data_IF_779764539031
#
_entry.id   IF_779764539031
#
_cell.length_a   1.000
_cell.length_b   1.000
_cell.length_c   1.000
_cell.angle_alpha   90.00
_cell.angle_beta   90.00
_cell.angle_gamma   90.00
#
_symmetry.space_group_name_H-M   'P 1'
#
loop_
_entity.id
_entity.type
_entity.pdbx_description
1 polymer ?
#
# COMPACT_ATOMS: atom_id res chain seq x y z
N UNK A 1 -38.07 33.02 19.59
CA UNK A 1 -38.59 34.50 19.15
C UNK A 1 -37.23 35.22 18.52
N UNK A 2 -38.12 35.42 17.17
CA UNK A 2 -37.32 36.27 16.09
C UNK A 2 -36.10 35.17 15.45
N UNK A 3 -36.56 34.90 14.32
CA UNK A 3 -36.70 35.09 13.22
C UNK A 3 -36.13 36.03 11.73
N UNK A 4 -35.56 35.53 10.87
CA UNK A 4 -35.60 36.16 9.35
C UNK A 4 -34.85 35.47 8.38
N UNK A 5 -35.53 34.57 7.89
CA UNK A 5 -35.85 35.19 6.37
C UNK A 5 -34.79 35.51 5.08
N UNK A 6 -34.99 34.39 4.12
CA UNK A 6 -34.56 34.65 2.90
C UNK A 6 -34.20 35.86 2.18
N UNK A 7 -33.59 35.53 1.29
CA UNK A 7 -33.51 36.61 -0.15
C UNK A 7 -32.98 35.29 -1.42
N UNK A 8 -33.50 35.14 -2.65
CA UNK A 8 -33.29 34.65 -3.49
C UNK A 8 -32.07 34.76 -4.62
N UNK A 9 -31.62 33.76 -5.25
CA UNK A 9 -31.23 33.54 -7.25
C UNK A 9 -30.81 34.42 -7.55
N UNK A 10 -30.09 34.19 -8.77
CA UNK A 10 -30.31 33.05 -10.12
C UNK A 10 -29.30 32.65 -10.68
N UNK A 11 -29.02 31.81 -11.27
CA UNK A 11 -28.25 31.40 -13.06
C UNK A 11 -27.44 31.45 -13.51
N UNK A 12 -26.71 30.75 -13.61
CA UNK A 12 -26.23 30.25 -15.64
C UNK A 12 -26.00 28.89 -15.25
N UNK A 13 -26.63 28.50 -16.50
CA UNK A 13 -26.72 26.69 -17.15
C UNK A 13 -25.81 27.11 -18.07
N UNK A 14 -24.60 26.03 -18.34
CA UNK A 14 -23.52 25.66 -20.04
C UNK A 14 -24.13 24.79 -20.72
N UNK A 15 -25.15 25.37 -21.64
CA UNK A 15 -25.31 24.26 -22.99
C UNK A 15 -24.08 23.92 -23.95
N UNK A 16 -23.72 22.87 -23.70
CA UNK A 16 -22.51 22.81 -24.87
C UNK A 16 -23.25 22.55 -26.40
N UNK A 17 -22.98 22.96 -27.45
CA UNK A 17 -23.52 23.07 -28.63
C UNK A 17 -22.51 22.10 -29.30
N UNK A 18 -22.14 20.52 -29.63
CA UNK A 18 -21.89 20.29 -31.03
C UNK A 18 -22.12 20.55 -32.25
N UNK A 19 -20.96 20.73 -32.88
CA UNK A 19 -20.46 21.19 -34.41
C UNK A 19 -20.33 19.89 -35.55
N UNK A 20 -21.48 19.42 -36.13
CA UNK A 20 -20.95 18.30 -37.44
C UNK A 20 -20.22 18.88 -38.17
N UNK A 21 -19.34 18.19 -38.84
CA UNK A 21 -18.71 19.08 -40.20
C UNK A 21 -19.35 17.92 -41.04
N UNK A 22 -19.98 18.27 -42.33
CA UNK A 22 -20.02 17.84 -43.58
C UNK A 22 -19.42 18.30 -44.37
N UNK A 23 -18.16 16.91 -44.86
CA UNK A 23 -17.56 17.35 -46.19
C UNK A 23 -18.41 16.79 -47.60
N UNK A 24 -18.73 17.91 -48.08
CA UNK A 24 -19.15 17.54 -49.99
C UNK A 24 -17.95 16.80 -50.84
N UNK A 25 -18.48 15.51 -51.18
CA UNK A 25 -17.37 14.85 -52.39
C UNK A 25 -18.03 15.94 -53.74
N UNK A 26 -16.98 16.11 -54.22
CA UNK A 26 -17.04 16.32 -55.61
C UNK A 26 -16.21 16.03 -56.68
N UNK A 27 -16.04 15.53 -57.50
CA UNK A 27 -15.12 15.15 -58.58
C UNK A 27 -15.67 15.47 -60.08
N UNK A 28 -15.58 14.97 -61.47
CA UNK A 28 -13.69 14.90 -62.15
C UNK A 28 -13.03 15.18 -63.13
N UNK A 29 -12.56 14.59 -63.78
CA UNK A 29 -12.15 14.88 -65.02
C UNK A 29 -11.06 15.71 -65.41
N UNK A 30 -9.74 15.54 -66.21
CA UNK A 30 -9.33 14.63 -67.17
C UNK A 30 -7.78 14.79 -67.19
N UNK A 31 -6.92 13.66 -67.75
CA UNK A 31 -5.78 13.25 -68.53
C UNK A 31 -4.69 14.17 -68.36
N UNK A 32 -3.29 13.73 -68.02
CA UNK A 32 -2.37 13.09 -69.26
C UNK A 32 -1.38 12.74 -68.54
N UNK A 33 -0.68 11.58 -68.73
CA UNK A 33 0.88 10.86 -68.34
C UNK A 33 1.50 10.71 -69.64
N UNK A 34 3.15 10.44 -69.72
CA UNK A 34 3.83 10.15 -68.89
C UNK A 34 5.15 10.58 -68.27
N UNK A 35 5.73 10.51 -67.54
CA UNK A 35 7.03 9.77 -67.65
C UNK A 35 7.68 9.38 -66.22
N UNK A 36 8.40 8.43 -66.90
CA UNK A 36 9.10 7.32 -65.81
C UNK A 36 10.33 8.20 -64.90
N UNK A 37 10.06 7.72 -63.86
CA UNK A 37 11.85 7.93 -63.08
C UNK A 37 11.83 6.36 -62.13
N UNK A 38 12.50 5.50 -62.08
CA UNK A 38 12.81 4.60 -61.41
C UNK A 38 12.94 4.95 -59.55
N UNK A 39 12.37 4.34 -59.22
CA UNK A 39 13.17 5.19 -57.70
C UNK A 39 12.77 3.31 -57.01
N UNK A 40 13.66 3.01 -56.25
CA UNK A 40 13.86 1.75 -55.34
C UNK A 40 12.98 1.16 -54.20
N UNK A 41 12.50 0.00 -54.68
CA UNK A 41 11.84 -0.35 -53.12
C UNK A 41 12.95 -0.81 -52.38
N UNK A 42 12.53 0.28 -50.90
CA UNK A 42 13.12 -0.52 -49.84
C UNK A 42 11.67 -1.23 -49.52
N UNK A 43 12.35 -2.16 -48.92
CA UNK A 43 11.34 -3.38 -48.13
C UNK A 43 11.12 -2.79 -46.80
N UNK A 44 10.03 -1.79 -46.15
CA UNK A 44 9.81 -1.63 -45.26
C UNK A 44 9.62 -2.93 -44.15
N UNK A 45 10.12 -3.65 -43.20
CA UNK A 45 9.67 -4.82 -42.68
C UNK A 45 8.64 -3.83 -41.95
N UNK A 46 7.43 -4.56 -41.90
CA UNK A 46 5.88 -4.19 -41.13
C UNK A 46 6.60 -4.40 -39.80
N UNK A 47 7.48 -4.48 -38.62
CA UNK A 47 7.18 -4.88 -37.34
C UNK A 47 5.58 -4.55 -36.97
N UNK A 48 5.22 -5.48 -36.98
CA UNK A 48 3.75 -5.98 -36.02
C UNK A 48 4.06 -5.80 -34.80
N UNK A 49 3.94 -4.69 -34.14
CA UNK A 49 4.18 -4.92 -32.51
C UNK A 49 3.14 -6.07 -32.09
N UNK A 50 3.81 -7.03 -31.82
CA UNK A 50 2.79 -8.27 -31.23
C UNK A 50 2.12 -7.67 -29.92
N UNK A 51 0.66 -7.76 -30.53
CA UNK A 51 -0.56 -7.45 -29.20
C UNK A 51 0.27 -8.19 -28.09
N UNK A 52 0.33 -7.23 -26.62
CA UNK A 52 0.86 -7.82 -25.30
C UNK A 52 -0.10 -9.10 -25.40
N UNK A 53 0.48 -9.96 -24.58
CA UNK A 53 -0.45 -11.62 -24.34
C UNK A 53 -0.93 -11.37 -23.28
N UNK A 54 -3.13 -11.50 -23.58
CA UNK A 54 -3.68 -11.99 -22.46
C UNK A 54 -3.22 -12.89 -21.41
N UNK A 55 -3.36 -13.18 -20.23
CA UNK A 55 -3.13 -14.23 -19.53
C UNK A 55 -4.26 -15.31 -19.26
N UNK A 56 -3.46 -16.53 -19.69
CA UNK A 56 -4.00 -17.74 -19.90
C UNK A 56 -5.41 -18.38 -18.99
N UNK A 57 -6.21 -17.90 -19.05
CA UNK A 57 -7.59 -18.68 -17.81
C UNK A 57 -7.36 -19.48 -17.72
N UNK A 58 -7.97 -20.65 -16.93
CA UNK A 58 -8.74 -21.76 -17.48
C UNK A 58 -10.16 -21.70 -16.39
N UNK A 59 -10.96 -22.36 -17.18
CA UNK A 59 -12.51 -22.87 -16.79
C UNK A 59 -12.21 -23.63 -15.30
N UNK A 60 -12.87 -22.71 -14.29
CA UNK A 60 -12.99 -23.42 -13.28
C UNK A 60 -14.42 -22.85 -12.17
N UNK A 61 -14.73 -23.97 -11.17
CA UNK A 61 -16.27 -24.16 -10.48
C UNK A 61 -15.64 -23.41 -9.13
N UNK A 62 -14.16 -23.38 -8.70
CA UNK A 62 -13.51 -23.22 -7.61
C UNK A 62 -12.25 -22.81 -7.56
N UNK A 63 -11.76 -21.37 -6.43
CA UNK A 63 -10.32 -21.65 -6.14
C UNK A 63 -10.25 -21.65 -4.51
N UNK A 64 -8.65 -22.12 -4.48
CA UNK A 64 -8.46 -22.34 -3.37
C UNK A 64 -7.30 -21.51 -3.19
N UNK A 65 -6.73 -20.59 -2.04
CA UNK A 65 -6.06 -20.41 -1.02
C UNK A 65 -4.81 -21.53 -0.36
N UNK A 66 -3.72 -21.36 -0.18
CA UNK A 66 -2.87 -21.94 0.66
C UNK A 66 -3.00 -23.24 1.13
N UNK A 67 -3.02 -23.99 0.25
CA UNK A 67 -3.55 -25.23 0.35
C UNK A 67 -4.74 -26.13 0.39
N UNK A 68 -5.69 -24.94 -0.01
CA UNK A 68 -7.63 -25.09 0.58
C UNK A 68 -7.97 -24.81 1.92
N UNK A 69 -6.88 -24.55 2.68
CA UNK A 69 -7.46 -23.10 3.85
C UNK A 69 -8.09 -22.23 3.31
N UNK A 70 -8.14 -21.51 2.67
CA UNK A 70 -9.46 -20.83 1.69
C UNK A 70 -10.04 -20.86 0.34
N UNK A 71 -11.31 -21.33 0.28
CA UNK A 71 -11.60 -22.10 -1.04
C UNK A 71 -13.32 -21.35 -1.14
N UNK A 72 -13.08 -20.38 -2.25
CA UNK A 72 -14.52 -19.67 -3.18
C UNK A 72 -14.77 -20.87 -3.92
N UNK A 73 -16.39 -21.24 -3.63
CA UNK A 73 -16.94 -21.62 -4.76
C UNK A 73 -18.16 -21.29 -5.26
N UNK A 74 -17.86 -21.23 -6.68
CA UNK A 74 -18.83 -20.58 -7.90
C UNK A 74 -19.96 -21.24 -8.16
N UNK A 75 -21.06 -20.45 -8.29
CA UNK A 75 -22.41 -21.15 -9.30
C UNK A 75 -22.43 -21.75 -10.51
N UNK A 76 -21.21 -21.39 -10.88
CA UNK A 76 -20.89 -22.01 -12.69
C UNK A 76 -19.28 -22.13 -12.67
N UNK A 77 -18.99 -22.60 -13.94
CA UNK A 77 -17.53 -22.46 -14.60
C UNK A 77 -17.45 -20.96 -14.61
N UNK A 78 -16.27 -20.45 -14.20
CA UNK A 78 -15.68 -18.96 -14.94
C UNK A 78 -14.11 -19.34 -14.99
N UNK A 79 -13.84 -18.40 -16.00
CA UNK A 79 -12.41 -18.47 -16.32
C UNK A 79 -11.71 -17.38 -15.32
N UNK A 80 -10.23 -18.34 -14.84
CA UNK A 80 -9.78 -17.75 -13.39
C UNK A 80 -8.15 -18.07 -13.96
N UNK A 81 -7.46 -17.13 -13.67
CA UNK A 81 -6.32 -17.00 -13.10
C UNK A 81 -5.30 -16.41 -12.12
N UNK A 82 -3.92 -16.17 -12.29
CA UNK A 82 -3.58 -15.22 -11.08
C UNK A 82 -2.31 -14.09 -11.79
N UNK A 83 -2.40 -13.35 -10.72
CA UNK A 83 -1.59 -11.83 -10.97
C UNK A 83 -0.09 -12.80 -10.17
N UNK A 84 0.67 -11.68 -10.75
CA UNK A 84 2.21 -11.78 -10.41
C UNK A 84 2.74 -11.95 -9.26
N UNK A 85 1.72 -11.81 -8.26
CA UNK A 85 2.13 -12.01 -6.78
C UNK A 85 1.42 -13.54 -6.15
N UNK A 86 0.57 -14.02 -6.73
CA UNK A 86 0.04 -15.24 -6.82
C UNK A 86 -1.90 -14.67 -6.92
N UNK A 87 -1.86 -13.59 -6.65
CA UNK A 87 -3.48 -13.41 -5.93
C UNK A 87 -4.22 -14.38 -7.29
N UNK A 88 -5.20 -14.86 -7.20
CA UNK A 88 -6.48 -14.76 -7.75
C UNK A 88 -7.40 -13.92 -8.35
N UNK A 89 -7.75 -13.74 -10.52
CA UNK A 89 -8.65 -13.05 -10.54
C UNK A 89 -9.69 -14.15 -11.37
N UNK A 90 -10.77 -13.67 -11.56
CA UNK A 90 -12.04 -14.32 -12.14
C UNK A 90 -13.06 -13.62 -13.20
N UNK A 91 -13.22 -14.09 -13.98
CA UNK A 91 -13.63 -13.15 -15.23
C UNK A 91 -14.71 -13.91 -16.11
N UNK A 92 -15.95 -13.08 -16.05
CA UNK A 92 -16.90 -13.77 -15.97
C UNK A 92 -17.93 -12.65 -18.03
N UNK A 93 -17.22 -12.52 -18.76
CA UNK A 93 -17.44 -11.74 -19.80
C UNK A 93 -17.99 -10.47 -18.99
N UNK A 94 -16.93 -9.70 -18.30
CA UNK A 94 -17.59 -8.54 -18.03
C UNK A 94 -18.86 -8.44 -17.54
N UNK A 95 -19.45 -9.35 -16.62
CA UNK A 95 -20.66 -9.81 -15.81
C UNK A 95 -20.41 -10.07 -14.40
N UNK A 96 -21.00 -9.75 -13.92
CA UNK A 96 -20.86 -10.57 -12.45
C UNK A 96 -20.65 -11.95 -12.15
N UNK A 97 -19.66 -12.23 -10.92
CA UNK A 97 -19.48 -13.76 -10.75
C UNK A 97 -20.59 -14.28 -9.50
N UNK A 98 -21.14 -14.98 -9.36
CA UNK A 98 -21.94 -15.95 -8.38
C UNK A 98 -21.13 -16.44 -7.35
N UNK A 99 -20.91 -16.37 -5.95
CA UNK A 99 -20.28 -17.07 -5.06
C UNK A 99 -21.65 -18.03 -4.16
N UNK A 100 -21.10 -19.15 -4.21
CA UNK A 100 -22.29 -19.96 -3.19
C UNK A 100 -21.70 -20.33 -2.00
N UNK A 101 -20.74 -20.38 -1.84
CA UNK A 101 -20.00 -20.67 -0.39
C UNK A 101 -18.59 -20.54 -0.92
N UNK A 102 -17.88 -20.14 0.42
CA UNK A 102 -16.81 -19.78 0.80
C UNK A 102 -15.92 -20.46 2.59
N UNK A 103 -14.95 -21.10 2.19
CA UNK A 103 -14.52 -21.88 3.18
C UNK A 103 -13.62 -21.26 3.58
N UNK A 104 -13.57 -21.36 5.16
CA UNK A 104 -14.05 -21.97 6.15
C UNK A 104 -15.53 -20.66 6.54
N UNK A 105 -16.60 -21.12 6.29
CA UNK A 105 -17.57 -20.49 6.31
C UNK A 105 -17.97 -19.50 7.36
N UNK A 106 -18.22 -18.17 7.06
CA UNK A 106 -19.16 -17.58 8.17
C UNK A 106 -19.88 -18.16 9.08
N UNK A 107 -19.74 -17.40 10.45
CA UNK A 107 -20.46 -18.38 11.28
C UNK A 107 -20.93 -17.72 12.33
N UNK A 108 -21.94 -17.97 13.24
CA UNK A 108 -22.21 -18.10 14.83
C UNK A 108 -21.83 -18.88 15.50
N UNK A 109 -20.38 -18.57 16.50
CA UNK A 109 -19.57 -19.52 17.04
C UNK A 109 -20.13 -19.25 18.70
N UNK A 110 -20.91 -19.32 19.45
CA UNK A 110 -21.08 -19.45 20.92
C UNK A 110 -21.54 -17.71 20.79
N UNK A 111 -22.12 -17.04 19.87
CA UNK A 111 -22.08 -15.90 20.05
C UNK A 111 -21.08 -14.57 19.18
N UNK A 112 -20.04 -15.18 18.70
CA UNK A 112 -19.00 -14.47 18.58
C UNK A 112 -19.36 -14.84 16.62
N UNK A 113 -19.51 -13.75 15.55
CA UNK A 113 -19.33 -14.15 14.24
C UNK A 113 -17.99 -13.88 13.43
N UNK A 114 -17.86 -14.77 13.22
CA UNK A 114 -16.06 -15.38 12.88
C UNK A 114 -16.15 -15.63 11.40
N UNK A 115 -14.73 -15.45 10.65
CA UNK A 115 -14.95 -15.64 9.37
C UNK A 115 -15.10 -15.03 8.49
N UNK A 116 -15.71 -13.66 8.40
CA UNK A 116 -16.71 -13.10 7.20
C UNK A 116 -15.36 -12.28 6.12
N UNK A 117 -16.65 -12.14 5.19
CA UNK A 117 -16.01 -11.80 3.93
C UNK A 117 -16.14 -9.97 3.86
N UNK A 118 -15.42 -9.61 2.97
CA UNK A 118 -15.60 -7.67 2.94
C UNK A 118 -15.67 -7.56 1.20
N UNK A 119 -16.39 -6.85 0.80
CA UNK A 119 -16.16 -6.29 -0.64
C UNK A 119 -15.70 -5.08 -0.30
N UNK A 120 -14.55 -4.77 -1.29
CA UNK A 120 -13.93 -3.67 -1.47
C UNK A 120 -13.83 -3.08 0.16
N UNK A 121 -12.85 -3.36 0.62
CA UNK A 121 -13.20 -2.78 2.28
C UNK A 121 -12.69 -0.95 2.16
N UNK A 122 -13.15 -0.38 2.41
CA UNK A 122 -12.54 1.30 2.60
C UNK A 122 -11.44 1.61 4.35
N UNK A 123 -11.07 2.58 4.19
CA UNK A 123 -10.30 2.44 5.17
C UNK A 123 -10.91 3.13 6.17
N UNK A 124 -11.13 2.32 7.40
CA UNK A 124 -12.23 2.10 8.64
C UNK A 124 -12.17 1.76 9.73
N UNK A 125 -12.54 2.28 11.26
CA UNK A 125 -12.44 1.52 12.51
C UNK A 125 -13.45 0.33 12.30
N UNK A 126 -14.08 0.13 11.49
CA UNK A 126 -14.91 -0.70 11.24
C UNK A 126 -14.57 -1.88 10.56
N UNK A 127 -15.20 -3.28 10.87
CA UNK A 127 -14.79 -4.67 9.57
C UNK A 127 -15.85 -5.18 9.77
N UNK A 128 -16.17 -5.94 8.80
CA UNK A 128 -16.98 -7.48 8.76
C UNK A 128 -16.69 -8.73 8.66
N UNK A 129 -14.93 -8.62 9.36
CA UNK A 129 -14.68 -10.12 9.73
C UNK A 129 -14.93 -11.16 11.11
N UNK A 130 -14.75 -10.15 12.41
CA UNK A 130 -15.13 -10.58 13.25
C UNK A 130 -15.92 -10.01 14.25
N UNK A 131 -16.73 -10.97 14.79
CA UNK A 131 -17.61 -9.75 15.65
C UNK A 131 -16.79 -9.39 17.52
N UNK A 132 -15.98 -10.10 17.94
CA UNK A 132 -15.18 -9.92 19.17
C UNK A 132 -14.09 -8.71 18.53
N UNK A 133 -13.65 -8.55 17.63
CA UNK A 133 -12.64 -7.46 17.73
C UNK A 133 -12.47 -6.72 18.97
N UNK A 134 -10.88 -6.50 19.07
CA UNK A 134 -11.10 -6.15 20.85
C UNK A 134 -11.31 -4.77 20.48
N UNK A 135 -10.32 -3.92 19.36
CA UNK A 135 -10.35 -2.53 19.39
C UNK A 135 -11.33 -1.88 18.34
N UNK A 136 -11.35 -2.51 17.11
CA UNK A 136 -12.12 -2.04 15.63
C UNK A 136 -13.58 -2.67 16.05
N UNK A 137 -14.70 -1.65 15.39
CA UNK A 137 -16.01 -2.50 15.59
C UNK A 137 -16.45 -3.18 14.15
N UNK A 138 -17.21 -3.82 14.62
CA UNK A 138 -17.95 -5.49 14.34
C UNK A 138 -19.49 -4.53 13.23
N UNK A 139 -19.52 -4.71 11.84
CA UNK A 139 -20.79 -4.08 11.44
C UNK A 139 -21.35 -5.11 10.80
N UNK A 140 -22.01 -5.57 11.16
CA UNK A 140 -23.01 -7.28 10.58
C UNK A 140 -23.04 -6.95 8.78
N UNK A 141 -23.44 -5.89 8.38
CA UNK A 141 -23.88 -5.64 7.05
C UNK A 141 -22.53 -5.68 6.16
N UNK A 142 -21.07 -4.98 6.81
CA UNK A 142 -19.69 -5.50 6.28
C UNK A 142 -19.49 -7.07 5.59
N UNK A 143 -20.08 -7.54 6.33
CA UNK A 143 -20.04 -9.49 6.47
C UNK A 143 -20.93 -9.57 5.23
N UNK A 144 -20.52 -10.18 4.12
CA UNK A 144 -21.42 -10.39 3.08
C UNK A 144 -20.74 -11.52 2.81
N UNK A 145 -20.30 -12.51 3.61
CA UNK A 145 -19.95 -14.09 3.70
C UNK A 145 -21.15 -14.69 3.12
N UNK A 146 -21.60 -15.88 2.08
CA UNK A 146 -22.83 -16.24 2.37
C UNK A 146 -23.14 -17.02 3.38
N UNK A 147 -22.41 -17.81 4.14
CA UNK A 147 -22.37 -18.33 5.21
C UNK A 147 -23.40 -17.11 6.61
N UNK A 148 -22.88 -15.84 6.42
CA UNK A 148 -23.37 -15.13 7.36
C UNK A 148 -24.74 -14.47 6.80
N UNK A 149 -24.69 -14.09 5.59
CA UNK A 149 -26.01 -13.87 4.87
C UNK A 149 -26.96 -15.26 4.77
N UNK A 150 -26.56 -16.56 4.53
CA UNK A 150 -27.60 -17.28 4.11
C UNK A 150 -27.83 -17.15 2.49
N UNK A 151 -27.35 -16.64 1.85
CA UNK A 151 -27.87 -16.43 0.34
C UNK A 151 -26.10 -16.41 -0.37
N UNK A 152 -26.37 -16.71 -1.63
CA UNK A 152 -25.23 -16.46 -2.52
C UNK A 152 -24.61 -15.20 -2.79
N UNK A 153 -23.62 -15.05 -2.50
CA UNK A 153 -22.94 -13.27 -3.11
C UNK A 153 -23.05 -13.17 -4.51
N UNK A 154 -23.33 -12.11 -4.94
CA UNK A 154 -23.26 -11.63 -6.27
C UNK A 154 -22.19 -10.63 -6.24
N UNK A 155 -21.01 -10.92 -6.92
CA UNK A 155 -19.58 -9.80 -6.86
C UNK A 155 -19.80 -9.26 -8.19
N UNK A 156 -19.95 -7.90 -8.23
CA UNK A 156 -19.48 -7.24 -9.52
C UNK A 156 -18.26 -7.49 -9.83
N UNK A 157 -18.53 -7.11 -11.63
CA UNK A 157 -16.85 -6.89 -11.99
C UNK A 157 -16.75 -5.32 -11.82
N UNK A 158 -15.00 -5.71 -11.56
CA UNK A 158 -14.04 -4.44 -11.08
C UNK A 158 -14.68 -4.19 -9.44
N UNK A 159 -14.64 -5.52 -8.83
CA UNK A 159 -14.65 -5.77 -7.44
C UNK A 159 -13.60 -6.55 -6.83
N UNK A 160 -12.84 -6.54 -5.61
CA UNK A 160 -12.17 -7.43 -5.01
C UNK A 160 -12.96 -7.55 -3.64
N UNK A 161 -12.81 -9.02 -3.22
CA UNK A 161 -13.32 -9.81 -2.03
C UNK A 161 -12.03 -10.19 -0.95
N UNK A 162 -12.65 -9.55 0.17
CA UNK A 162 -11.31 -10.08 1.24
C UNK A 162 -11.92 -11.20 1.90
N UNK A 163 -11.53 -12.43 2.41
CA UNK A 163 -12.03 -12.89 3.06
C UNK A 163 -11.06 -13.94 4.21
N UNK A 164 -11.57 -13.83 5.45
CA UNK A 164 -10.23 -13.61 6.43
C UNK A 164 -11.44 -15.21 7.44
N UNK A 165 -9.65 -15.96 8.05
CA UNK A 165 -9.80 -17.03 8.93
C UNK A 165 -9.80 -15.83 10.45
N UNK A 166 -10.28 -16.15 11.45
CA UNK A 166 -10.82 -15.75 12.62
C UNK A 166 -9.93 -16.88 13.56
N UNK A 167 -8.88 -16.41 14.47
CA UNK A 167 -8.29 -16.60 15.39
C UNK A 167 -9.28 -17.60 16.07
N UNK A 168 -8.66 -18.76 16.79
CA UNK A 168 -9.54 -19.94 17.61
C UNK A 168 -9.79 -18.77 18.72
N UNK A 169 -9.05 -18.10 19.50
CA UNK A 169 -9.52 -17.19 20.79
C UNK A 169 -9.87 -15.92 20.27
N UNK A 170 -10.84 -15.27 20.88
CA UNK A 170 -11.15 -13.79 20.64
C UNK A 170 -9.82 -12.61 21.59
N UNK A 171 -9.23 -13.77 22.26
CA UNK A 171 -8.01 -13.35 23.54
C UNK A 171 -6.94 -12.38 22.49
N UNK A 172 -7.07 -10.39 22.24
CA UNK A 172 -5.80 -10.44 22.05
C UNK A 172 -6.19 -9.47 20.62
N UNK A 173 -4.76 -9.19 20.55
CA UNK A 173 -4.69 -8.60 18.48
C UNK A 173 -3.93 -9.95 18.24
N UNK A 174 -3.62 -10.24 16.57
CA UNK A 174 -5.17 -9.82 16.04
C UNK A 174 -5.89 -10.76 16.11
N UNK A 175 -7.20 -10.84 15.78
CA UNK A 175 -8.43 -11.08 15.93
C UNK A 175 -8.87 -12.06 14.53
N UNK A 176 -8.04 -12.17 13.83
CA UNK A 176 -7.76 -12.83 12.63
C UNK A 176 -6.55 -13.56 12.01
N UNK A 177 -6.46 -15.01 11.74
CA UNK A 177 -5.06 -15.58 11.16
C UNK A 177 -4.54 -15.41 9.90
N UNK A 178 -5.45 -15.95 9.29
CA UNK A 178 -4.86 -15.64 7.61
C UNK A 178 -6.12 -14.81 7.06
N UNK A 179 -5.96 -14.65 5.48
CA UNK A 179 -6.52 -13.63 4.45
C UNK A 179 -6.33 -13.54 3.33
N UNK A 180 -7.54 -14.10 2.26
CA UNK A 180 -7.34 -13.83 0.71
C UNK A 180 -8.44 -12.85 0.02
N UNK A 181 -7.51 -12.40 -1.06
CA UNK A 181 -8.04 -11.32 -2.09
C UNK A 181 -8.24 -12.09 -3.27
N UNK A 182 -9.67 -12.44 -3.63
CA UNK A 182 -9.64 -12.72 -5.03
C UNK A 182 -10.62 -11.20 -5.46
N UNK A 183 -9.94 -10.97 -6.82
CA UNK A 183 -10.63 -10.05 -8.27
C UNK A 183 -11.18 -10.37 -9.26
N UNK A 184 -12.72 -9.53 -9.31
CA UNK A 184 -13.39 -10.27 -10.16
C UNK A 184 -13.44 -8.95 -11.36
N UNK A 185 -12.73 -9.48 -12.20
CA UNK A 185 -12.18 -8.41 -13.33
C UNK A 185 -13.55 -8.42 -14.79
N UNK A 186 -13.27 -7.17 -14.91
CA UNK A 186 -14.04 -6.84 -16.07
C UNK A 186 -13.57 -7.25 -17.49
N UNK A 187 -12.06 -7.18 -17.45
CA UNK A 187 -11.75 -7.59 -18.64
C UNK A 187 -10.34 -8.58 -17.76
N UNK A 188 -9.87 -9.82 -19.16
CA UNK A 188 -8.50 -10.46 -18.39
C UNK A 188 -7.62 -9.61 -18.73
N UNK A 189 -6.89 -9.69 -17.60
CA UNK A 189 -5.28 -9.37 -17.35
C UNK A 189 -4.50 -9.43 -18.25
N UNK A 190 -3.44 -8.84 -18.46
CA UNK A 190 -1.84 -8.89 -19.07
C UNK A 190 -1.36 -9.96 -18.53
N UNK A 191 -0.75 -10.99 -19.18
CA UNK A 191 0.38 -12.21 -18.10
C UNK A 191 1.25 -11.41 -17.36
N UNK A 192 1.22 -11.90 -16.25
CA UNK A 192 2.23 -11.16 -15.34
C UNK A 192 1.98 -9.53 -14.83
N UNK A 193 0.39 -9.46 -14.93
CA UNK A 193 0.12 -8.08 -14.46
C UNK A 193 -0.44 -8.29 -12.68
N UNK A 194 0.45 -6.84 -12.10
CA UNK A 194 0.11 -7.18 -10.72
C UNK A 194 -1.32 -6.67 -10.24
N UNK A 195 -1.55 -7.41 -8.85
CA UNK A 195 -3.21 -7.19 -8.91
C UNK A 195 -3.20 -5.98 -8.27
N UNK A 196 -4.48 -5.25 -9.08
CA UNK A 196 -5.10 -3.86 -8.56
C UNK A 196 -5.07 -3.63 -6.96
N UNK A 197 -5.33 -2.47 -6.63
CA UNK A 197 -5.54 -2.31 -5.26
C UNK A 197 -7.08 -3.53 -4.67
N UNK A 198 -6.57 -3.78 -3.56
CA UNK A 198 -7.96 -5.11 -3.10
C UNK A 198 -9.41 -3.40 -2.64
N UNK A 199 -8.79 -2.36 -2.49
CA UNK A 199 -9.64 -1.23 -1.98
C UNK A 199 -10.31 -0.74 -3.28
N UNK A 200 -11.19 0.19 -3.06
CA UNK A 200 -12.04 1.10 -4.42
C UNK A 200 -12.09 0.67 -5.22
N UNK A 201 -13.21 0.82 -6.33
CA UNK A 201 -13.81 0.51 -7.27
C UNK A 201 -12.74 0.25 -8.94
N UNK A 202 -11.50 1.15 -8.86
CA UNK A 202 -10.94 0.55 -9.82
C UNK A 202 -10.05 -0.37 -10.21
N UNK A 203 -10.27 -1.24 -10.57
CA UNK A 203 -9.50 -2.78 -11.01
C UNK A 203 -8.51 -2.96 -12.02
N UNK A 204 -8.27 -2.00 -12.54
CA UNK A 204 -7.23 -2.14 -13.62
C UNK A 204 -6.12 -2.41 -13.56
N UNK A 205 -5.46 -3.42 -13.70
CA UNK A 205 -3.61 -3.43 -13.42
C UNK A 205 -2.82 -2.03 -13.88
N UNK A 206 -1.79 -1.67 -13.18
CA UNK A 206 -1.12 -0.73 -13.22
C UNK A 206 -0.15 -1.04 -13.80
N UNK A 207 0.63 -2.38 -14.17
CA UNK A 207 1.71 -2.40 -14.32
C UNK A 207 2.20 -3.91 -14.17
N UNK A 208 2.79 -4.70 -15.20
CA UNK A 208 3.18 -6.33 -15.35
C UNK A 208 4.56 -6.47 -14.70
N UNK A 209 5.33 -7.24 -14.48
CA UNK A 209 6.15 -7.93 -14.32
C UNK A 209 7.23 -7.39 -15.07
N UNK A 210 6.95 -7.35 -16.55
CA UNK A 210 8.08 -6.32 -17.79
C UNK A 210 8.25 -5.22 -17.45
N UNK A 211 7.59 -4.52 -16.66
CA UNK A 211 7.58 -3.09 -16.23
C UNK A 211 8.49 -2.85 -14.82
N UNK A 212 9.18 -3.50 -14.53
CA UNK A 212 10.22 -3.64 -13.74
C UNK A 212 11.33 -3.68 -14.09
N UNK A 213 11.83 -2.00 -13.51
CA UNK A 213 13.35 -1.57 -13.85
C UNK A 213 14.07 -2.15 -12.40
N UNK A 214 14.79 -2.81 -12.79
CA UNK A 214 15.77 -3.37 -11.80
C UNK A 214 17.43 -2.31 -11.61
N UNK A 215 17.09 -1.41 -13.00
CA UNK A 215 18.71 -0.37 -12.91
C UNK A 215 18.23 0.59 -11.54
N UNK A 216 17.07 0.74 -11.21
CA UNK A 216 17.14 1.68 -9.93
C UNK A 216 16.92 1.09 -8.76
N UNK A 217 17.67 -0.16 -9.05
CA UNK A 217 17.69 -0.55 -7.37
C UNK A 217 19.55 -0.82 -6.96
N UNK A 218 19.59 -0.72 -5.74
CA UNK A 218 21.28 -0.87 -5.42
C UNK A 218 21.94 -2.14 -5.55
N UNK A 219 23.07 -2.28 -5.86
CA UNK A 219 23.66 -3.32 -6.06
C UNK A 219 24.85 -3.63 -5.02
N UNK A 220 24.86 -2.98 -3.79
CA UNK A 220 25.95 -2.90 -2.59
C UNK A 220 26.42 -4.31 -2.35
N UNK A 221 27.69 -4.10 -1.97
CA UNK A 221 28.22 -5.74 -1.29
C UNK A 221 27.52 -5.88 -0.05
N UNK A 222 27.40 -7.25 -0.10
CA UNK A 222 26.61 -7.96 0.77
C UNK A 222 27.40 -8.21 2.28
N UNK A 223 27.19 -7.48 3.31
CA UNK A 223 28.14 -7.58 4.25
C UNK A 223 28.26 -8.66 5.23
N UNK A 224 27.44 -9.30 5.00
CA UNK A 224 26.68 -10.06 5.89
C UNK A 224 25.51 -11.41 5.13
N UNK A 225 25.60 -12.33 5.95
CA UNK A 225 24.46 -13.50 5.51
C UNK A 225 23.63 -13.26 6.62
N UNK A 226 22.90 -12.67 7.50
CA UNK A 226 22.15 -12.86 8.35
C UNK A 226 20.62 -13.20 8.09
N UNK A 227 20.56 -12.45 7.00
CA UNK A 227 19.01 -12.81 6.40
C UNK A 227 19.16 -13.40 4.88
N UNK A 228 18.35 -14.49 4.68
CA UNK A 228 18.51 -15.11 3.64
C UNK A 228 17.20 -14.77 2.84
N UNK A 229 17.44 -14.18 1.51
CA UNK A 229 16.65 -13.13 0.69
C UNK A 229 15.61 -14.25 -0.12
N UNK A 230 15.47 -15.80 0.26
CA UNK A 230 14.50 -16.58 0.06
C UNK A 230 13.50 -16.40 1.31
N UNK A 231 14.05 -16.63 2.17
CA UNK A 231 13.33 -17.24 3.78
C UNK A 231 12.68 -15.28 3.80
N UNK A 232 13.59 -14.39 3.19
CA UNK A 232 12.88 -12.62 3.62
C UNK A 232 12.00 -12.87 2.44
N UNK A 233 11.81 -13.77 1.76
CA UNK A 233 10.71 -13.46 0.24
C UNK A 233 9.36 -14.29 1.12
N UNK A 234 9.07 -15.15 1.59
CA UNK A 234 7.98 -15.85 2.10
C UNK A 234 7.51 -14.98 3.30
N UNK A 235 8.07 -13.65 3.56
CA UNK A 235 7.13 -12.96 4.84
C UNK A 235 6.36 -12.25 4.11
N UNK A 236 6.33 -12.06 2.52
CA UNK A 236 4.93 -11.69 1.73
C UNK A 236 4.32 -12.52 1.00
N UNK A 237 4.47 -13.73 0.98
CA UNK A 237 3.71 -14.77 -0.15
C UNK A 237 2.32 -14.46 0.36
N UNK A 238 1.73 -13.72 1.62
CA UNK A 238 0.70 -13.81 1.46
C UNK A 238 0.12 -12.25 1.69
N UNK A 239 -0.90 -11.84 1.86
CA UNK A 239 -1.75 -10.22 1.78
C UNK A 239 -1.07 -9.90 3.13
N UNK A 240 -0.76 -8.43 3.04
CA UNK A 240 -0.50 -7.85 4.29
C UNK A 240 -1.62 -7.09 4.09
N UNK A 241 -3.04 -7.33 5.22
CA UNK A 241 -4.11 -6.84 4.72
C UNK A 241 -4.41 -5.39 5.93
N UNK A 242 -4.14 -4.52 5.09
CA UNK A 242 -4.43 -3.03 5.75
C UNK A 242 -5.32 -1.96 5.52
N UNK A 243 -6.89 -2.18 6.26
CA UNK A 243 -7.91 -1.13 5.44
C UNK A 243 -8.53 -0.21 6.64
N UNK A 244 -7.30 0.16 8.25
CA UNK A 244 -7.46 0.76 8.59
C UNK A 244 -6.25 1.50 9.32
N UNK A 245 -5.79 2.47 8.78
CA UNK A 245 -5.20 3.34 8.96
C UNK A 245 -4.85 4.31 10.79
N UNK A 246 -5.43 3.59 11.61
CA UNK A 246 -5.15 3.89 13.28
C UNK A 246 -4.75 2.96 13.96
N UNK A 247 -4.54 3.03 15.04
CA UNK A 247 -3.16 2.16 16.30
C UNK A 247 -4.60 0.74 16.34
N UNK A 248 -6.03 1.41 16.54
CA UNK A 248 -6.99 -0.31 16.07
C UNK A 248 -6.37 -1.09 14.64
N UNK A 249 -5.83 -1.10 13.62
CA UNK A 249 -5.73 -1.92 12.68
C UNK A 249 -4.86 -3.36 13.25
N UNK A 250 -4.29 -3.21 14.48
CA UNK A 250 -3.80 -4.30 14.92
C UNK A 250 -4.82 -5.78 15.09
N UNK A 251 -6.11 -5.65 14.71
CA UNK A 251 -6.88 -6.88 15.09
C UNK A 251 -7.06 -6.96 14.12
N UNK A 252 -7.30 -6.59 12.88
CA UNK A 252 -7.36 -7.20 11.33
C UNK A 252 -5.77 -7.74 10.54
N UNK A 253 -4.88 -7.73 11.33
CA UNK A 253 -3.46 -7.67 10.55
C UNK A 253 -3.44 -9.39 11.01
N UNK A 254 -3.49 -10.18 9.41
CA UNK A 254 -3.91 -11.30 9.70
C UNK A 254 -2.36 -11.85 10.51
N UNK A 255 -2.58 -12.98 11.83
CA UNK A 255 -1.60 -13.30 12.23
C UNK A 255 0.05 -14.46 11.80
N UNK A 256 -0.73 -14.94 10.64
CA UNK A 256 0.02 -15.95 9.64
C UNK A 256 0.17 -15.23 8.93
N UNK A 257 0.48 -13.65 8.49
CA UNK A 257 0.82 -13.19 7.29
C UNK A 257 1.86 -12.11 8.19
N UNK A 258 1.35 -11.20 8.66
CA UNK A 258 2.38 -9.99 9.18
C UNK A 258 2.35 -9.37 10.56
N UNK A 259 3.35 -9.03 11.07
CA UNK A 259 3.22 -8.44 12.40
C UNK A 259 2.40 -7.43 12.84
N UNK A 260 1.46 -8.04 13.90
CA UNK A 260 0.36 -6.97 14.08
C UNK A 260 0.40 -5.76 14.88
N UNK A 261 2.13 -5.13 14.88
CA UNK A 261 2.05 -3.83 15.76
C UNK A 261 3.01 -3.43 14.13
N UNK A 262 2.83 -1.48 14.58
CA UNK A 262 3.26 -1.25 13.11
C UNK A 262 5.23 -0.59 13.24
N UNK A 263 5.47 -0.86 14.46
CA UNK A 263 6.85 -1.12 14.79
C UNK A 263 7.16 -2.63 14.21
N UNK A 264 6.73 -3.70 14.11
CA UNK A 264 7.47 -4.70 14.15
C UNK A 264 7.22 -4.95 12.54
N UNK A 265 6.24 -4.60 12.19
CA UNK A 265 5.95 -4.49 10.79
C UNK A 265 7.06 -3.84 9.72
N UNK A 266 7.50 -2.29 10.04
CA UNK A 266 8.14 -1.59 9.36
C UNK A 266 9.78 -1.90 9.83
N UNK A 267 10.25 -3.25 10.65
CA UNK A 267 11.51 -3.44 10.72
C UNK A 267 10.97 -4.81 9.83
N UNK A 268 10.04 -5.34 9.48
CA UNK A 268 10.02 -6.79 8.59
C UNK A 268 9.83 -6.54 7.43
N UNK A 269 9.49 -5.46 6.62
CA UNK A 269 9.28 -4.72 5.31
C UNK A 269 10.46 -4.02 5.49
N UNK A 270 11.47 -3.22 6.29
CA UNK A 270 12.76 -2.68 6.20
C UNK A 270 13.60 -4.00 5.71
N UNK A 271 13.87 -4.90 6.23
CA UNK A 271 14.91 -6.00 5.45
C UNK A 271 14.54 -6.48 4.22
N UNK A 272 13.20 -6.66 3.79
CA UNK A 272 12.94 -6.88 2.67
C UNK A 272 13.64 -5.73 1.43
N UNK A 273 13.44 -4.62 1.86
CA UNK A 273 13.62 -3.44 1.40
C UNK A 273 15.07 -2.98 0.69
N UNK A 274 15.95 -3.31 2.25
CA UNK A 274 17.49 -3.49 2.20
C UNK A 274 17.92 -4.77 1.07
N UNK A 275 17.82 -5.91 1.14
CA UNK A 275 18.30 -6.40 0.68
C UNK A 275 18.20 -6.29 -1.11
N UNK A 276 16.88 -5.85 -1.00
CA UNK A 276 16.50 -5.96 -2.85
C UNK A 276 17.73 -4.74 -3.32
N UNK A 277 18.19 -3.63 -2.03
CA UNK A 277 19.85 -2.89 -2.36
C UNK A 277 21.10 -3.59 -2.16
N UNK A 278 20.93 -4.91 -2.44
CA UNK A 278 22.11 -5.44 -2.10
C UNK A 278 22.19 -6.18 -3.33
N UNK A 279 23.91 -6.64 -3.44
CA UNK A 279 24.46 -7.72 -4.99
C UNK A 279 24.26 -8.95 -5.08
N UNK A 280 22.72 -9.12 -5.06
CA UNK A 280 21.88 -10.47 -5.87
C UNK A 280 21.47 -10.11 -6.95
N UNK A 281 21.37 -10.92 -7.97
CA UNK A 281 21.32 -10.97 -9.49
C UNK A 281 19.88 -10.41 -9.04
N UNK A 282 19.06 -10.30 -10.40
CA UNK A 282 17.81 -9.90 -10.69
C UNK A 282 16.64 -11.21 -10.85
N UNK A 283 17.07 -12.27 -11.10
CA UNK A 283 16.52 -13.56 -10.83
C UNK A 283 16.71 -13.29 -9.15
N UNK A 284 17.92 -13.67 -8.25
CA UNK A 284 17.02 -13.77 -6.91
C UNK A 284 16.29 -12.60 -6.68
N UNK A 285 16.03 -11.27 -6.81
CA UNK A 285 15.65 -10.59 -6.43
C UNK A 285 13.94 -10.75 -7.05
N UNK A 286 14.01 -11.03 -8.02
CA UNK A 286 12.58 -10.95 -8.50
C UNK A 286 11.10 -11.01 -7.73
N UNK A 287 11.17 -12.26 -6.89
CA UNK A 287 10.03 -12.79 -6.53
C UNK A 287 9.96 -11.58 -5.19
N UNK A 288 10.94 -11.51 -4.06
CA UNK A 288 11.09 -10.10 -3.35
C UNK A 288 10.62 -8.87 -3.98
N UNK A 289 10.87 -8.78 -5.43
CA UNK A 289 10.63 -7.30 -5.88
C UNK A 289 8.88 -7.03 -6.19
N UNK A 290 8.44 -8.09 -6.53
CA UNK A 290 7.57 -8.30 -6.88
C UNK A 290 6.03 -7.99 -5.65
N UNK A 291 6.41 -8.88 -4.55
CA UNK A 291 5.58 -8.98 -3.18
C UNK A 291 5.82 -7.63 -3.25
N UNK A 292 7.07 -6.86 -2.69
CA UNK A 292 7.12 -5.48 -2.19
C UNK A 292 6.37 -4.59 -2.86
N UNK A 293 6.72 -4.57 -4.40
CA UNK A 293 5.67 -3.72 -5.13
C UNK A 293 4.02 -3.90 -4.72
N UNK A 294 3.69 -5.05 -4.66
CA UNK A 294 2.52 -5.24 -4.78
C UNK A 294 1.92 -4.58 -3.58
N UNK A 295 2.70 -4.85 -2.07
CA UNK A 295 2.19 -4.53 -1.40
C UNK A 295 2.34 -2.73 -0.96
N UNK A 296 3.53 -1.82 -2.06
CA UNK A 296 3.60 -0.77 -2.31
C UNK A 296 2.10 -0.25 -3.31
N UNK A 297 1.80 -1.01 -3.89
CA UNK A 297 0.29 -0.92 -4.83
C UNK A 297 -0.97 -0.66 -3.82
N UNK A 298 -0.68 -1.69 -3.02
CA UNK A 298 -1.77 -1.30 -1.92
C UNK A 298 -2.38 -0.12 -1.26
N UNK A 299 -0.83 -0.28 -0.74
CA UNK A 299 -0.66 1.29 0.22
C UNK A 299 -0.97 2.42 -0.74
N UNK A 300 -0.38 2.68 -1.60
CA UNK A 300 -1.32 3.87 -2.55
C UNK A 300 -2.58 3.85 -3.44
N UNK A 301 -3.15 2.03 -3.51
CA UNK A 301 -4.93 2.42 -3.51
C UNK A 301 -5.42 2.79 -1.92
N UNK A 302 -4.46 2.74 -1.18
CA UNK A 302 -5.34 3.53 0.05
C UNK A 302 -5.30 4.41 0.28
N UNK A 303 -4.38 5.36 -0.40
CA UNK A 303 -4.02 6.49 0.10
C UNK A 303 -5.06 7.07 -0.97
N UNK A 304 -4.98 6.59 -2.07
CA UNK A 304 -5.91 7.21 -3.06
C UNK A 304 -6.84 7.25 -2.65
N UNK A 305 -8.00 6.01 -1.80
CA UNK A 305 -9.21 6.46 -1.21
C UNK A 305 -9.32 7.17 0.01
N UNK A 306 -8.22 7.84 0.18
CA UNK A 306 -7.98 9.30 1.88
C UNK A 306 -7.63 8.54 2.65
N UNK A 307 -6.87 7.22 2.92
CA UNK A 307 -5.99 6.56 3.87
C UNK A 307 -4.98 7.62 4.40
N UNK A 308 -4.85 7.57 5.75
CA UNK A 308 -3.61 8.80 5.99
C UNK A 308 -3.00 7.85 7.35
N UNK A 309 -1.45 7.66 7.21
CA UNK A 309 -1.06 7.39 8.29
C UNK A 309 -0.46 7.97 9.48
N UNK A 310 -1.33 8.50 10.22
CA UNK A 310 -0.80 9.43 10.80
C UNK A 310 -0.03 9.08 11.84
N UNK A 311 0.85 10.14 12.56
CA UNK A 311 2.04 10.02 13.55
C UNK A 311 1.33 9.43 15.02
N UNK A 312 1.27 8.16 15.30
CA UNK A 312 0.28 7.90 16.37
C UNK A 312 1.57 6.91 16.82
N UNK A 313 2.45 7.27 17.95
CA UNK A 313 3.31 6.49 17.86
C UNK A 313 4.35 5.41 17.38
N UNK A 314 4.08 3.93 17.73
CA UNK A 314 4.78 3.20 17.32
C UNK A 314 3.87 3.04 15.79
N UNK A 315 2.72 2.65 15.72
CA UNK A 315 1.35 2.43 15.13
C UNK A 315 1.02 1.87 13.64
N UNK A 316 1.48 3.41 12.72
CA UNK A 316 1.54 3.47 11.37
C UNK A 316 2.91 3.90 10.67
N UNK A 317 4.12 3.72 11.11
CA UNK A 317 5.30 3.60 10.86
C UNK A 317 5.60 2.39 9.39
N UNK A 318 6.22 3.12 8.71
CA UNK A 318 7.45 2.16 8.03
C UNK A 318 6.35 1.64 6.58
N UNK A 319 5.36 2.71 6.19
CA UNK A 319 4.42 2.70 4.74
C UNK A 319 4.92 3.11 3.79
N UNK A 320 5.46 4.45 3.61
CA UNK A 320 6.72 5.18 3.02
C UNK A 320 7.08 5.08 1.27
N UNK A 321 8.17 4.07 2.62
CA UNK A 321 9.54 3.15 1.84
C UNK A 321 8.74 2.01 0.88
N UNK A 322 7.80 1.09 1.19
CA UNK A 322 7.24 0.43 -0.10
C UNK A 322 6.72 1.07 -1.45
N UNK A 323 5.52 2.34 -1.27
CA UNK A 323 5.17 2.72 -1.90
C UNK A 323 6.33 3.56 -3.00
N UNK A 324 7.45 4.28 -2.24
CA UNK A 324 8.51 4.48 -2.97
C UNK A 324 9.15 3.86 -3.61
N UNK A 325 9.71 2.34 -3.68
CA UNK A 325 9.86 1.69 -4.14
C UNK A 325 9.12 1.15 -5.42
N UNK A 326 7.71 0.79 -5.01
CA UNK A 326 6.84 0.87 -6.26
C UNK A 326 6.64 2.10 -7.02
N UNK A 327 6.27 2.83 -6.46
CA UNK A 327 6.43 4.12 -7.65
C UNK A 327 7.91 4.59 -8.16
N UNK A 328 9.54 4.00 -7.71
CA UNK A 328 10.56 4.12 -8.50
C UNK A 328 10.48 2.97 -9.40
N UNK A 329 10.13 1.91 -8.84
CA UNK A 329 10.92 0.85 -10.33
C UNK A 329 9.13 0.22 -11.36
N UNK A 330 8.08 1.42 -10.83
CA UNK A 330 7.51 1.47 -11.73
C UNK A 330 7.20 2.29 -12.99
N UNK A 331 8.72 2.81 -12.74
CA UNK A 331 8.54 4.56 -12.87
C UNK A 331 7.26 5.47 -12.81
N UNK A 332 6.55 5.19 -12.29
CA UNK A 332 5.33 5.73 -12.23
C UNK A 332 5.05 7.29 -10.70
N UNK A 333 5.07 7.60 -11.99
CA UNK A 333 4.70 9.72 -11.25
C UNK A 333 3.46 9.54 -9.96
N UNK A 334 2.70 8.82 -10.61
CA UNK A 334 1.42 8.98 -10.10
C UNK A 334 1.48 8.02 -8.64
N UNK A 335 2.16 7.11 -8.49
CA UNK A 335 2.76 6.72 -7.24
C UNK A 335 3.42 7.01 -6.26
N UNK A 336 4.76 7.82 -6.76
CA UNK A 336 5.78 8.59 -6.25
C UNK A 336 5.26 9.88 -5.72
N UNK A 337 3.91 9.96 -6.27
CA UNK A 337 3.17 11.80 -6.03
C UNK A 337 2.72 11.72 -4.65
N UNK A 338 2.48 10.58 -4.16
CA UNK A 338 1.93 10.28 -2.64
C UNK A 338 3.56 10.48 -1.38
N UNK A 339 4.41 10.07 -2.12
CA UNK A 339 5.92 10.15 -1.18
C UNK A 339 5.93 11.53 -1.12
N UNK A 340 5.74 12.48 -1.68
CA UNK A 340 6.01 13.45 -1.84
C UNK A 340 5.78 14.57 -0.22
N UNK A 341 6.33 14.99 0.35
CA UNK A 341 5.62 15.44 1.24
C UNK A 341 5.12 16.90 0.64
N UNK A 342 5.13 17.44 -0.62
CA UNK A 342 4.76 18.75 -1.09
C UNK A 342 3.03 18.94 -1.42
N UNK A 343 3.23 17.44 -1.61
CA UNK A 343 2.02 16.98 -2.64
C UNK A 343 0.72 16.44 -1.31
N UNK A 344 1.33 15.43 -0.60
CA UNK A 344 1.22 14.13 0.51
C UNK A 344 1.92 14.31 1.74
N UNK A 345 1.46 15.34 2.57
CA UNK A 345 1.90 15.02 4.40
C UNK A 345 1.26 13.78 5.18
N UNK A 346 1.12 12.19 4.96
CA UNK A 346 0.07 11.60 4.83
C UNK A 346 0.76 10.18 5.80
N UNK A 347 2.47 10.46 6.18
CA UNK A 347 2.84 8.92 6.35
C UNK A 347 3.57 9.69 7.57
N UNK A 348 3.48 8.82 8.91
CA UNK A 348 3.90 8.61 10.47
C UNK A 348 5.56 9.07 10.30
N UNK A 349 5.78 8.08 8.76
CA UNK A 349 7.44 8.23 8.94
C UNK A 349 7.71 9.79 8.61
N UNK A 350 6.56 10.74 7.92
CA UNK A 350 7.38 11.77 7.55
C UNK A 350 6.87 13.04 9.35
N UNK A 351 5.51 12.60 9.82
CA UNK A 351 5.40 13.58 10.30
C UNK A 351 5.34 13.42 11.92
N UNK A 352 6.11 12.19 12.43
CA UNK A 352 6.69 12.46 13.43
C UNK A 352 8.46 13.16 13.40
N UNK A 353 8.77 13.48 12.29
CA UNK A 353 9.96 14.23 12.48
C UNK A 353 10.23 15.79 12.00
N UNK A 354 11.22 16.67 12.49
CA UNK A 354 11.18 18.33 12.17
C UNK A 354 12.09 18.65 12.44
N UNK A 355 12.56 20.04 12.44
CA UNK A 355 13.41 20.84 12.63
C UNK A 355 12.70 21.86 13.84
N UNK A 356 13.67 21.75 14.85
CA UNK A 356 12.87 22.36 16.15
C UNK A 356 12.88 24.02 15.68
N UNK A 357 12.26 24.79 15.86
CA UNK A 357 11.78 25.68 15.56
C UNK A 357 11.83 26.75 16.86
N UNK A 358 11.47 28.15 16.66
CA UNK A 358 10.69 28.89 17.85
C UNK A 358 9.69 28.46 18.76
N UNK A 359 8.92 27.88 17.40
CA UNK A 359 7.27 26.81 17.95
C UNK A 359 7.63 26.19 18.74
N UNK A 360 8.29 25.14 18.93
CA UNK A 360 8.04 23.85 19.68
C UNK A 360 9.11 24.74 20.53
N UNK A 361 10.33 25.55 20.59
CA UNK A 361 10.63 26.26 21.82
C UNK A 361 9.31 26.63 22.70
N UNK A 362 8.93 28.05 22.40
CA UNK A 362 7.63 28.74 22.61
C UNK A 362 6.91 27.39 23.82
N UNK A 363 6.12 26.36 22.66
CA UNK A 363 4.98 25.73 23.34
C UNK A 363 5.43 24.92 24.41
N UNK A 364 6.60 24.60 24.21
CA UNK A 364 7.57 23.63 25.58
C UNK A 364 7.89 24.51 26.74
N UNK A 365 7.83 25.85 26.75
CA UNK A 365 8.23 26.68 27.98
C UNK A 365 6.61 26.89 27.84
N UNK A 366 5.78 26.86 28.06
CA UNK A 366 4.42 27.25 28.24
C UNK A 366 3.09 26.37 28.69
N UNK A 367 2.77 26.82 29.50
CA UNK A 367 1.71 25.91 30.25
C UNK A 367 0.88 25.56 28.99
N UNK A 368 0.78 25.31 27.86
CA UNK A 368 0.40 24.65 26.92
C UNK A 368 0.75 22.70 26.89
N UNK A 369 2.40 22.71 27.29
CA UNK A 369 2.65 21.41 27.22
C UNK A 369 2.47 20.61 27.92
N UNK A 370 2.35 19.66 27.35
CA UNK A 370 1.69 17.95 28.00
C UNK A 370 2.21 16.53 27.13
N UNK A 371 3.70 16.65 27.79
CA UNK A 371 4.40 15.94 27.07
C UNK A 371 3.76 14.57 28.22
N UNK A 372 4.22 12.96 27.58
CA UNK A 372 3.97 11.85 28.57
C UNK A 372 4.57 12.03 30.01
N UNK A 373 4.16 11.52 30.65
CA UNK A 373 4.97 11.82 32.06
C UNK A 373 5.46 10.80 32.49
N UNK A 374 5.30 9.67 31.94
CA UNK A 374 6.04 8.37 31.87
C UNK A 374 7.11 8.77 31.62
N UNK A 375 7.73 9.91 31.21
CA UNK A 375 9.17 9.92 30.64
C UNK A 375 10.09 11.06 31.65
N UNK A 376 11.08 11.53 31.85
CA UNK A 376 11.58 12.56 31.73
C UNK A 376 11.05 13.64 31.09
N UNK A 377 10.74 14.31 31.82
CA UNK A 377 10.15 15.83 31.10
C UNK A 377 11.25 16.75 30.78
N UNK A 378 11.81 17.21 29.71
CA UNK A 378 12.49 18.13 28.86
C UNK A 378 12.48 18.90 27.72
N UNK A 379 12.11 20.39 28.14
CA UNK A 379 11.17 21.00 26.61
C UNK A 379 12.75 21.56 26.38
N UNK A 380 12.60 22.30 24.92
CA UNK A 380 13.53 22.84 24.07
C UNK A 380 13.65 24.27 24.45
N UNK A 381 14.92 24.39 24.00
CA UNK A 381 15.45 25.82 24.53
C UNK A 381 15.73 26.14 23.06
N UNK A 382 16.48 27.66 23.15
CA UNK A 382 16.84 28.02 21.68
C UNK A 382 18.29 27.92 20.90
N UNK A 383 18.76 27.10 21.92
CA UNK A 383 19.95 26.21 21.59
C UNK A 383 19.62 25.31 20.63
N UNK A 384 18.52 24.47 20.40
CA UNK A 384 17.84 23.17 19.87
C UNK A 384 17.23 23.81 18.34
N UNK A 385 17.48 25.31 18.32
CA UNK A 385 16.99 25.71 16.74
C UNK A 385 17.79 25.12 15.88
N UNK A 386 17.05 24.17 14.71
CA UNK A 386 17.81 24.17 13.58
C UNK A 386 18.01 22.42 13.88
N UNK A 387 18.14 21.90 15.13
CA UNK A 387 18.06 20.48 15.57
C UNK A 387 17.52 19.67 14.70
N UNK A 388 17.04 18.37 13.84
CA UNK A 388 15.64 17.94 13.63
C UNK A 388 15.95 16.42 14.33
N UNK A 389 14.66 17.00 15.06
CA UNK A 389 13.97 16.16 16.03
C UNK A 389 12.78 15.34 15.88
N UNK A 390 12.28 14.47 16.89
CA UNK A 390 11.61 13.24 16.81
C UNK A 390 10.22 13.60 18.01
N UNK A 391 8.79 13.66 17.84
CA UNK A 391 7.84 13.76 18.50
C UNK A 391 6.78 13.12 18.17
N UNK A 392 6.05 12.47 18.86
CA UNK A 392 5.21 11.43 19.23
C UNK A 392 3.81 11.80 18.33
N UNK A 393 3.40 12.76 18.32
CA UNK A 393 2.69 13.68 17.69
C UNK A 393 2.50 14.82 17.38
N UNK A 394 3.88 15.02 16.73
CA UNK A 394 4.54 16.79 16.38
C UNK A 394 3.76 17.12 15.27
N UNK A 395 3.21 16.50 14.38
CA UNK A 395 2.55 16.83 13.02
C UNK A 395 0.61 17.56 13.67
N UNK A 396 0.19 16.89 14.60
CA UNK A 396 -0.93 17.08 14.98
C UNK A 396 -1.13 17.86 16.13
N UNK A 397 -0.14 17.57 17.31
CA UNK A 397 -0.05 17.25 19.23
C UNK A 397 1.04 17.96 19.51
N UNK A 398 1.71 18.74 18.70
CA UNK A 398 3.21 19.50 19.15
C UNK A 398 3.38 19.79 20.64
N UNK A 399 2.49 20.19 21.53
CA UNK A 399 2.27 20.11 22.81
C UNK A 399 2.84 18.92 23.75
N UNK A 400 2.40 17.27 22.58
CA UNK A 400 3.43 16.30 23.54
C UNK A 400 4.46 16.18 23.38
N UNK A 401 5.12 17.29 22.50
CA UNK A 401 6.71 17.14 22.45
C UNK A 401 7.56 17.30 23.11
N UNK A 402 8.68 16.11 23.66
CA UNK A 402 9.69 16.09 24.77
C UNK A 402 11.43 15.89 23.93
N UNK A 403 11.68 16.93 24.58
CA UNK A 403 13.27 16.85 23.88
C UNK A 403 13.95 15.84 24.79
N UNK A 404 13.93 15.04 25.85
CA UNK A 404 14.30 13.94 26.22
C UNK A 404 14.38 12.53 25.71
N UNK A 405 15.37 12.12 25.70
CA UNK A 405 16.01 10.88 24.84
C UNK A 405 15.09 9.33 24.74
N UNK A 406 14.89 9.56 26.58
CA UNK A 406 13.49 8.60 27.37
C UNK A 406 12.35 8.76 26.79
N UNK A 407 11.64 9.88 25.72
CA UNK A 407 10.68 10.33 25.26
C UNK A 407 9.43 8.73 25.28
N UNK A 408 8.51 8.44 25.45
CA UNK A 408 7.68 7.41 25.10
C UNK A 408 7.70 7.14 23.86
N UNK A 409 7.87 6.23 22.99
CA UNK A 409 7.95 5.35 22.00
C UNK A 409 9.16 6.20 20.69
N UNK A 410 9.73 7.28 21.66
CA UNK A 410 11.11 7.59 20.53
C UNK A 410 11.87 6.51 20.04
N UNK A 411 12.32 5.24 21.29
CA UNK A 411 13.29 4.14 20.50
C UNK A 411 12.04 3.03 20.07
N UNK A 412 11.57 3.23 19.84
CA UNK A 412 9.98 2.11 19.97
C UNK A 412 10.01 2.28 18.05
N UNK A 413 10.45 3.40 17.72
CA UNK A 413 9.88 4.35 16.48
C UNK A 413 11.29 4.19 15.30
N UNK A 414 12.31 4.61 16.39
CA UNK A 414 13.41 4.90 15.93
C UNK A 414 14.31 4.00 15.60
N UNK A 415 14.68 2.86 15.91
CA UNK A 415 14.95 1.52 15.36
C UNK A 415 14.79 1.27 13.92
N UNK A 416 12.92 0.87 13.40
CA UNK A 416 12.40 0.57 13.00
C UNK A 416 12.55 1.70 11.43
N UNK A 417 12.57 3.21 12.47
CA UNK A 417 12.56 4.43 10.60
C UNK A 417 14.06 4.64 10.83
N UNK A 418 14.88 3.72 11.18
CA UNK A 418 16.29 4.07 10.65
C UNK A 418 16.92 3.11 9.75
N UNK A 419 16.04 1.91 9.95
CA UNK A 419 16.13 0.40 8.90
C UNK A 419 15.33 0.72 7.71
N UNK A 420 14.21 1.61 7.49
CA UNK A 420 13.58 2.80 6.19
C UNK A 420 14.37 3.60 5.84
N UNK A 421 14.90 4.25 6.33
CA UNK A 421 16.12 5.66 6.27
C UNK A 421 17.46 4.61 5.54
N UNK A 422 17.69 3.73 6.18
CA UNK A 422 18.93 2.91 5.48
C UNK A 422 18.59 2.66 4.19
N UNK A 423 17.71 1.83 3.64
CA UNK A 423 16.62 1.06 3.06
C UNK A 423 16.72 2.45 1.39
N UNK A 424 16.43 3.79 2.22
CA UNK A 424 16.16 4.50 1.18
C UNK A 424 17.73 5.28 0.36
N UNK A 425 18.51 5.24 1.55
CA UNK A 425 19.77 5.51 1.14
C UNK A 425 20.51 4.67 0.25
N UNK A 426 20.26 3.42 0.81
CA UNK A 426 21.00 2.30 -0.56
C UNK A 426 20.25 2.66 -2.21
N UNK A 427 18.88 2.43 -1.66
CA UNK A 427 18.25 2.68 -3.32
C UNK A 427 18.43 4.53 -4.00
N UNK A 428 18.96 5.33 -3.08
CA UNK A 428 19.19 6.87 -4.00
C UNK A 428 18.05 7.86 -3.87
N UNK A 429 17.19 7.44 -3.03
CA UNK A 429 15.88 7.70 -3.10
C UNK A 429 15.19 8.59 -2.24
N UNK A 430 16.15 9.88 -1.66
CA UNK A 430 15.77 11.11 -0.45
C UNK A 430 15.38 12.13 -1.02
N UNK A 431 15.52 12.22 -2.35
CA UNK A 431 14.90 13.09 -3.47
C UNK A 431 13.39 12.91 -3.21
N UNK A 432 13.09 11.70 -3.35
CA UNK A 432 11.99 11.49 -3.88
C UNK A 432 10.81 11.13 -2.85
N UNK A 433 11.97 10.91 -1.39
CA UNK A 433 11.09 10.68 -0.10
C UNK A 433 11.02 12.41 0.25
N UNK A 434 11.46 13.66 -0.29
CA UNK A 434 10.99 14.91 0.26
C UNK A 434 11.02 15.34 1.14
N UNK A 435 11.66 14.56 2.66
CA UNK A 435 11.77 15.23 4.21
C UNK A 435 12.88 14.85 4.88
N UNK A 436 14.03 15.87 4.74
CA UNK A 436 15.14 16.24 5.50
C UNK A 436 15.31 16.17 7.05
N UNK A 437 14.13 16.51 8.08
CA UNK A 437 14.26 15.67 8.98
C UNK A 437 14.54 14.59 9.77
N UNK A 438 13.32 13.83 8.82
CA UNK A 438 14.04 12.02 9.16
C UNK A 438 14.97 11.44 9.17
N UNK A 439 15.87 12.10 8.05
CA UNK A 439 17.22 11.45 7.83
C UNK A 439 17.84 12.17 8.61
N UNK A 440 18.19 13.65 8.60
CA UNK A 440 19.05 14.04 9.71
C UNK A 440 19.15 13.63 11.13
N UNK A 441 17.82 13.20 11.29
CA UNK A 441 17.33 12.75 12.89
C UNK A 441 17.84 11.51 12.65
N UNK A 442 17.73 10.73 11.94
CA UNK A 442 18.03 9.21 11.96
C UNK A 442 19.33 9.43 12.36
N UNK A 443 20.09 9.99 11.59
CA UNK A 443 21.75 9.73 12.06
C UNK A 443 22.13 10.27 12.99
N UNK A 444 21.44 11.32 14.08
CA UNK A 444 21.79 11.62 15.34
C UNK A 444 21.58 10.38 16.23
N UNK A 445 19.52 9.62 15.73
CA UNK A 445 19.32 8.70 16.10
C UNK A 445 20.91 7.05 16.44
N UNK A 446 21.07 7.08 15.87
CA UNK A 446 22.08 5.97 15.41
C UNK A 446 23.35 6.28 16.08
N UNK A 447 24.00 7.34 15.95
CA UNK A 447 24.79 7.75 16.87
C UNK A 447 24.85 7.36 18.07
N UNK A 448 23.39 7.99 18.92
CA UNK A 448 23.21 7.68 20.18
C UNK A 448 22.95 6.20 20.61
N UNK A 449 22.90 5.26 20.05
CA UNK A 449 21.89 4.22 20.16
C UNK A 449 22.61 2.97 19.37
N UNK A 450 23.47 3.31 19.03
CA UNK A 450 24.39 2.21 17.94
C UNK A 450 24.16 1.11 18.62
N UNK A 451 24.73 0.97 20.23
CA UNK A 451 25.02 0.04 20.83
C UNK A 451 23.41 -1.19 20.81
N UNK A 452 22.16 -0.95 20.66
CA UNK A 452 21.03 -1.41 20.97
C UNK A 452 20.66 -1.62 19.17
N UNK A 453 21.45 -1.84 18.12
CA UNK A 453 20.72 -1.75 16.82
C UNK A 453 21.03 -3.38 16.53
N UNK A 454 20.15 -3.82 15.82
CA UNK A 454 20.39 -5.41 14.72
C UNK A 454 22.13 -4.86 14.34
N UNK A 455 22.60 -5.88 14.42
CA UNK A 455 23.84 -6.54 13.79
C UNK A 455 23.81 -6.10 12.30
N UNK A 456 23.01 -6.56 11.38
CA UNK A 456 22.69 -6.45 10.09
C UNK A 456 22.59 -4.94 9.73
N UNK A 457 21.71 -4.37 10.49
CA UNK A 457 21.28 -2.84 10.64
C UNK A 457 22.87 -2.22 10.81
N UNK A 458 23.36 -2.23 11.67
CA UNK A 458 24.45 -1.69 11.96
C UNK A 458 25.65 -1.26 11.01
N UNK A 459 25.74 -2.69 10.63
CA UNK A 459 26.80 -3.19 9.52
C UNK A 459 26.94 -2.22 8.54
N UNK A 460 25.40 -2.15 7.76
CA UNK A 460 25.41 -1.99 6.65
C UNK A 460 25.01 -0.22 7.03
N UNK A 461 24.96 0.32 7.71
CA UNK A 461 24.68 1.57 8.19
C UNK A 461 26.20 2.33 8.10
N UNK A 462 26.86 1.71 8.87
CA UNK A 462 28.31 2.21 9.12
C UNK A 462 29.31 2.03 7.66
N UNK A 463 28.59 1.31 6.96
CA UNK A 463 29.58 0.94 5.53
C UNK A 463 28.76 2.30 4.33
N UNK A 464 27.51 2.36 4.54
CA UNK A 464 27.38 3.62 3.59
C UNK A 464 26.63 5.04 4.11
N UNK A 465 27.04 5.07 5.02
CA UNK A 465 26.93 7.09 5.81
C UNK A 465 27.95 6.63 6.78
#
# INVERSE_FOLDING_TARGET
MINKFNLFKNYSLIIFAFLTITIYNCTPENNTDPEETEEEISEEEENTEEDPESSEGTSQSSISYYDDLITFYFLDSYTVGQYANGDYWVYNEGYDVTITQITPVSQNVSGRIINGTMINPENSENQGYDSNARDMGYEDFLNVDPGNTNSNLTVPAGTSIIKSISTESADGRPIISDAAILTVVAEIPLENSFRPPYTGSNKTAIATTTDLNFDVLGTHPRLTDTYDIGEVTHYYDRVWLEHNTAWTSRDIHPANHMPPYGRDLANKSAIGLILLQLDYTNEEKTQLLINLVQYGIDIYGLAKNGAQWNNSGGHNLGRKMPLLLAGKVLENDDILAYGDKEQHFIFQDDQQHFYVSQTEVDITNSDAWRPDDRATLTPYTTDDIGLAEWGIHHADEPEEDNANWGATYRKICGYAQTSHILAARLMDIEDDWNWSPVFDYTDRFYELQVDEFDPFISTLYEAYR
#
